data_IF_266681237010
#
_entry.id   IF_266681237010
#
_cell.length_a   1.000
_cell.length_b   1.000
_cell.length_c   1.000
_cell.angle_alpha   90.00
_cell.angle_beta   90.00
_cell.angle_gamma   90.00
#
_symmetry.space_group_name_H-M   'P 1'
#
loop_
_entity.id
_entity.type
_entity.pdbx_description
1 polymer ?
#
# COMPACT_ATOMS: atom_id res chain seq x y z
N UNK A 1 6.73 4.09 18.95
CA UNK A 1 7.18 4.76 17.84
C UNK A 1 8.24 4.45 17.02
N UNK A 2 8.20 3.90 15.63
CA UNK A 2 9.74 3.27 15.24
C UNK A 2 10.47 4.21 14.43
N UNK A 3 11.68 4.20 14.91
CA UNK A 3 12.89 5.19 14.63
C UNK A 3 13.26 4.75 13.77
N UNK A 4 13.10 3.75 12.90
CA UNK A 4 13.68 3.39 11.23
C UNK A 4 12.68 3.28 10.29
N UNK A 5 11.41 3.91 10.08
CA UNK A 5 11.07 4.07 8.76
C UNK A 5 11.33 5.09 8.03
N UNK A 6 12.83 5.73 8.26
CA UNK A 6 13.61 6.67 8.27
C UNK A 6 14.78 5.56 6.53
N UNK A 7 14.65 4.84 6.66
CA UNK A 7 15.48 3.57 6.03
C UNK A 7 14.95 3.55 4.89
N UNK A 8 13.31 3.58 4.74
CA UNK A 8 13.05 2.89 3.25
C UNK A 8 13.36 3.67 2.59
N UNK A 9 12.75 5.31 2.41
CA UNK A 9 12.66 6.09 1.96
C UNK A 9 13.63 6.82 1.59
N UNK A 10 14.88 6.59 0.00
CA UNK A 10 16.07 7.27 0.15
C UNK A 10 15.98 8.05 -1.35
N UNK A 11 16.53 8.73 -1.36
CA UNK A 11 16.50 9.89 -2.85
C UNK A 11 18.23 10.25 -2.60
N UNK A 12 18.69 10.48 -3.71
CA UNK A 12 19.84 10.78 -4.46
C UNK A 12 19.86 12.43 -4.45
N UNK A 13 21.05 12.71 -4.38
CA UNK A 13 21.41 14.08 -4.59
C UNK A 13 20.73 15.00 -5.51
N UNK A 14 20.77 14.55 -6.60
CA UNK A 14 19.71 15.06 -7.97
C UNK A 14 18.43 14.51 -7.91
N UNK A 15 17.87 14.63 -6.62
CA UNK A 15 15.89 14.38 -6.31
C UNK A 15 15.85 13.24 -6.59
N UNK A 16 16.40 12.46 -7.54
CA UNK A 16 15.86 10.82 -8.44
C UNK A 16 15.65 10.03 -6.58
N UNK A 17 15.02 9.19 -6.96
CA UNK A 17 14.43 7.86 -6.41
C UNK A 17 15.58 6.84 -5.76
N UNK A 18 16.12 6.37 -4.95
CA UNK A 18 17.06 5.67 -4.51
C UNK A 18 16.53 4.30 -3.26
N UNK A 19 16.28 3.28 -4.46
CA UNK A 19 16.20 2.07 -3.92
C UNK A 19 16.58 1.54 -2.74
N UNK A 20 16.00 0.82 -1.63
CA UNK A 20 16.94 0.81 -0.20
C UNK A 20 18.23 -0.19 -0.85
N UNK A 21 19.39 -0.37 0.26
CA UNK A 21 20.56 -1.02 -0.08
C UNK A 21 20.83 -2.36 -0.61
N UNK A 22 19.97 -3.39 0.28
CA UNK A 22 19.85 -4.40 0.16
C UNK A 22 18.95 -4.91 -1.95
N UNK A 23 18.62 -3.87 -2.03
CA UNK A 23 18.04 -4.13 -3.16
C UNK A 23 19.12 -3.84 -4.31
N UNK A 24 18.36 -4.11 -6.11
CA UNK A 24 19.32 -3.73 -7.41
C UNK A 24 18.87 -2.35 -7.60
N UNK A 25 19.55 -1.18 -7.97
CA UNK A 25 21.17 -1.53 -8.36
C UNK A 25 22.29 -1.18 -7.05
N UNK A 26 21.49 -1.24 -5.72
CA UNK A 26 22.28 -1.05 -4.46
C UNK A 26 23.28 -1.94 -4.35
N UNK A 27 22.56 -3.60 -4.20
CA UNK A 27 22.79 -4.72 -3.95
C UNK A 27 22.44 -5.71 -5.45
N UNK A 28 23.93 -6.27 -5.88
CA UNK A 28 23.53 -7.16 -6.53
C UNK A 28 23.70 -8.77 -6.14
N UNK A 29 22.63 -9.56 -6.96
CA UNK A 29 22.28 -10.90 -6.43
C UNK A 29 23.96 -11.68 -6.15
N UNK A 30 24.58 -11.81 -5.71
CA UNK A 30 25.73 -13.27 -5.78
C UNK A 30 27.05 -12.18 -4.82
N UNK A 31 26.63 -11.30 -4.84
CA UNK A 31 27.85 -10.60 -3.42
C UNK A 31 27.71 -10.97 -1.99
N UNK A 32 28.17 -11.65 -1.34
CA UNK A 32 28.55 -11.71 0.13
C UNK A 32 27.75 -10.70 0.77
N UNK A 33 27.85 -9.72 0.57
CA UNK A 33 27.70 -8.70 1.70
C UNK A 33 27.21 -6.76 0.40
N UNK A 34 26.56 -6.49 1.07
CA UNK A 34 25.83 -5.11 0.20
C UNK A 34 26.98 -4.96 0.78
N UNK A 35 27.89 -3.69 0.27
CA UNK A 35 29.18 -3.37 0.61
C UNK A 35 28.46 -1.64 0.32
N UNK A 36 28.25 -1.02 1.32
CA UNK A 36 27.91 0.49 1.15
C UNK A 36 29.24 1.45 0.34
N UNK A 37 30.15 0.75 -0.15
CA UNK A 37 30.61 0.46 -1.35
C UNK A 37 30.28 0.51 -2.96
N UNK A 38 28.88 0.98 -3.10
CA UNK A 38 27.86 0.76 -4.36
C UNK A 38 27.87 1.97 -4.92
N UNK A 39 27.18 2.43 -5.92
CA UNK A 39 26.07 3.27 -6.43
C UNK A 39 25.10 4.28 -5.49
N UNK A 40 24.96 3.48 -4.86
CA UNK A 40 23.99 4.12 -3.48
C UNK A 40 24.34 4.77 -1.75
N UNK A 41 26.14 5.41 -2.72
CA UNK A 41 26.25 6.45 -1.36
C UNK A 41 25.92 7.45 -1.03
N UNK A 42 25.39 7.95 -2.60
CA UNK A 42 25.27 9.22 -2.32
C UNK A 42 23.51 9.21 -1.89
N UNK A 43 22.72 8.44 -1.26
CA UNK A 43 21.66 8.69 -1.19
C UNK A 43 20.99 8.87 0.31
N UNK A 44 20.46 9.80 0.45
CA UNK A 44 19.69 10.84 1.39
C UNK A 44 18.30 10.20 1.70
N UNK A 45 17.82 10.52 3.18
CA UNK A 45 16.53 10.24 3.22
C UNK A 45 15.90 11.02 2.54
N UNK A 46 14.18 10.72 2.19
CA UNK A 46 13.00 11.13 1.53
C UNK A 46 12.89 12.33 2.06
N UNK A 47 12.53 12.44 3.52
CA UNK A 47 12.06 12.81 4.58
C UNK A 47 12.96 13.35 5.50
N UNK A 48 13.38 14.90 5.86
CA UNK A 48 13.52 15.09 6.94
C UNK A 48 12.62 15.53 8.18
N UNK A 49 12.71 15.04 9.34
CA UNK A 49 12.16 15.46 10.41
C UNK A 49 11.53 16.76 9.96
N UNK A 50 11.90 17.63 10.25
CA UNK A 50 11.61 19.45 10.07
C UNK A 50 10.71 19.66 9.23
N UNK A 51 10.51 19.04 8.31
CA UNK A 51 9.63 18.83 6.87
C UNK A 51 8.61 18.40 7.76
N UNK A 52 8.06 17.71 8.61
CA UNK A 52 6.72 16.94 9.52
C UNK A 52 5.67 18.03 9.45
N UNK A 53 4.45 18.09 9.31
CA UNK A 53 3.51 18.93 9.77
C UNK A 53 2.64 17.77 10.53
N UNK A 54 2.42 17.83 11.65
CA UNK A 54 1.76 16.90 12.52
C UNK A 54 2.23 15.31 12.62
N UNK A 55 3.61 14.76 11.95
CA UNK A 55 4.03 13.87 11.72
C UNK A 55 3.04 13.44 10.78
N UNK A 56 3.00 14.08 9.81
CA UNK A 56 2.84 14.03 8.41
C UNK A 56 3.47 14.79 6.98
N UNK A 57 3.93 14.33 6.34
CA UNK A 57 4.33 14.92 4.94
C UNK A 57 3.36 15.66 4.24
N UNK A 58 4.19 17.24 3.70
CA UNK A 58 3.16 17.57 3.16
C UNK A 58 2.42 17.36 1.63
N UNK A 59 1.02 17.59 1.73
CA UNK A 59 0.68 17.27 0.10
C UNK A 59 1.60 17.48 -0.80
N UNK A 60 2.09 18.09 -1.36
CA UNK A 60 3.61 18.19 -2.74
C UNK A 60 4.50 17.21 -2.44
N UNK A 61 4.53 16.88 -1.25
CA UNK A 61 5.88 15.34 -0.55
C UNK A 61 5.11 14.35 -1.08
N UNK A 62 3.79 14.12 -0.73
CA UNK A 62 3.02 12.97 -0.73
C UNK A 62 2.33 12.65 -1.89
N UNK A 63 2.17 13.59 -2.88
CA UNK A 63 2.19 13.46 -4.26
C UNK A 63 3.26 12.92 -5.12
N UNK A 64 4.96 13.46 -4.71
CA UNK A 64 5.97 13.38 -5.23
C UNK A 64 6.16 11.78 -4.95
N UNK A 65 6.18 11.60 -3.93
CA UNK A 65 6.70 10.04 -3.29
C UNK A 65 5.71 9.11 -2.89
N UNK A 66 4.74 9.13 -3.37
CA UNK A 66 3.48 8.21 -3.31
C UNK A 66 4.08 7.17 -4.92
N UNK A 67 4.35 7.57 -5.89
CA UNK A 67 4.97 6.79 -7.07
C UNK A 67 6.17 5.93 -5.98
N UNK A 68 6.95 6.53 -5.70
CA UNK A 68 8.07 5.42 -4.99
C UNK A 68 7.64 4.61 -4.31
N UNK A 69 6.88 4.70 -3.42
CA UNK A 69 6.57 3.65 -2.56
C UNK A 69 6.03 2.59 -3.16
N UNK A 70 5.03 2.81 -3.95
CA UNK A 70 3.97 1.61 -5.02
C UNK A 70 4.96 0.68 -5.62
N UNK A 71 6.19 1.05 -6.05
CA UNK A 71 7.51 1.01 -6.93
C UNK A 71 8.47 0.13 -5.70
N UNK A 72 8.39 0.90 -4.96
CA UNK A 72 9.34 0.00 -3.75
C UNK A 72 9.18 -1.33 -2.91
N UNK A 73 10.20 -2.12 -3.41
CA UNK A 73 10.00 -3.80 -3.44
C UNK A 73 10.14 -3.97 -1.60
N UNK A 74 9.43 -4.72 -0.96
CA UNK A 74 9.66 -5.19 0.19
C UNK A 74 10.86 -6.01 0.37
N UNK A 75 11.73 -5.79 1.72
CA UNK A 75 12.97 -6.22 1.75
C UNK A 75 13.44 -6.46 2.98
N UNK A 76 14.52 -6.61 3.52
CA UNK A 76 14.74 -6.84 4.88
C UNK A 76 15.20 -5.43 5.84
N UNK A 77 16.04 -4.66 4.62
CA UNK A 77 16.24 -3.21 5.26
C UNK A 77 15.14 -2.33 5.04
N UNK A 78 14.03 -2.41 4.14
CA UNK A 78 12.73 -2.27 3.76
C UNK A 78 11.74 -3.25 3.85
N UNK A 79 11.27 -3.59 5.10
CA UNK A 79 9.92 -4.18 5.18
C UNK A 79 8.56 -3.44 4.49
N UNK A 80 8.38 -2.87 4.29
CA UNK A 80 7.50 -1.66 4.02
C UNK A 80 7.21 -1.31 2.98
N UNK A 81 7.76 -1.96 1.78
CA UNK A 81 7.51 -1.53 0.84
C UNK A 81 6.09 -1.75 -0.18
N UNK A 82 5.66 -0.69 -1.03
CA UNK A 82 3.74 -0.74 -1.17
C UNK A 82 3.47 -1.67 -2.28
N UNK A 83 4.97 -2.13 -2.88
CA UNK A 83 5.09 -3.27 -4.21
C UNK A 83 3.73 -4.14 -4.00
N UNK A 84 3.00 -4.66 -4.28
CA UNK A 84 2.56 -5.62 -4.32
C UNK A 84 1.33 -5.83 -3.39
N UNK A 85 1.64 -5.24 -2.43
CA UNK A 85 0.19 -4.91 -1.37
C UNK A 85 -0.61 -3.92 -1.97
N UNK A 86 -0.21 -2.70 -2.02
CA UNK A 86 -1.08 -1.50 -2.31
C UNK A 86 -0.87 -1.26 -3.91
N UNK A 87 -0.10 -2.13 -4.89
CA UNK A 87 -0.02 -1.59 -5.94
C UNK A 87 -1.24 -1.49 -6.94
N UNK A 88 -2.32 -2.61 -6.79
CA UNK A 88 -3.59 -2.37 -7.53
C UNK A 88 -4.49 -2.11 -6.20
N UNK A 89 -4.10 -1.07 -4.89
CA UNK A 89 -5.21 -0.93 -4.84
C UNK A 89 -5.54 0.77 -4.68
N UNK A 90 -4.31 1.43 -5.82
CA UNK A 90 -4.65 2.87 -5.90
C UNK A 90 -5.09 3.33 -7.51
N UNK A 91 -6.19 3.83 -7.48
CA UNK A 91 -6.60 4.02 -9.15
C UNK A 91 -5.07 5.28 -9.44
N UNK A 92 -4.46 5.05 -10.04
CA UNK A 92 -3.40 6.30 -10.56
C UNK A 92 -3.85 6.56 -12.17
N UNK A 93 -5.17 6.33 -12.59
CA UNK A 93 -5.36 6.86 -13.73
C UNK A 93 -5.23 8.09 -13.90
N UNK A 94 -4.76 8.68 -14.96
CA UNK A 94 -4.62 10.78 -14.30
C UNK A 94 -3.64 11.24 -13.26
N UNK A 95 -2.91 10.42 -12.75
CA UNK A 95 -2.18 10.78 -11.14
C UNK A 95 -1.44 12.26 -11.58
N UNK A 96 -1.28 12.56 -12.90
CA UNK A 96 -0.38 13.77 -13.37
C UNK A 96 -0.69 14.81 -12.29
N UNK A 97 -2.07 15.12 -11.97
CA UNK A 97 -2.66 16.43 -11.52
C UNK A 97 -2.45 15.70 -10.10
N UNK A 98 -1.99 14.39 -8.66
CA UNK A 98 -1.45 14.32 -7.48
C UNK A 98 -2.77 13.79 -7.19
N UNK A 99 -3.89 13.60 -7.76
CA UNK A 99 -5.63 13.29 -7.67
C UNK A 99 -5.24 12.18 -6.99
N UNK A 100 -5.84 11.10 -6.63
CA UNK A 100 -6.37 9.50 -6.40
C UNK A 100 -7.81 9.37 -6.90
N UNK A 101 -8.31 8.64 -7.61
CA UNK A 101 -9.88 8.88 -8.42
C UNK A 101 -10.71 7.78 -7.15
N UNK A 102 -10.02 6.52 -7.42
CA UNK A 102 -10.49 5.73 -6.26
C UNK A 102 -9.25 4.98 -5.64
N UNK A 103 -9.41 4.39 -4.77
CA UNK A 103 -8.74 3.54 -3.36
C UNK A 103 -9.85 2.45 -2.91
N UNK A 104 -8.95 1.24 -2.69
CA UNK A 104 -9.56 0.25 -1.75
C UNK A 104 -8.61 0.00 -0.42
N UNK A 105 -9.54 -0.54 0.63
CA UNK A 105 -9.04 -1.10 1.38
C UNK A 105 -9.91 -2.35 2.00
N UNK A 106 -8.98 -3.52 1.91
CA UNK A 106 -9.19 -4.56 2.09
C UNK A 106 -8.88 -5.19 3.59
N UNK A 107 -9.84 -5.96 4.23
CA UNK A 107 -10.36 -6.55 5.51
C UNK A 107 -10.42 -8.06 5.25
N UNK A 108 -10.49 -8.37 6.48
CA UNK A 108 -11.06 -10.34 6.49
C UNK A 108 -11.93 -9.90 7.49
N UNK A 109 -13.61 -11.04 7.04
CA UNK A 109 -14.26 -11.28 7.77
C UNK A 109 -13.94 -12.37 8.68
N UNK A 110 -14.41 -12.47 10.10
CA UNK A 110 -14.25 -13.33 11.12
C UNK A 110 -14.54 -14.68 10.38
N UNK A 111 -14.02 -15.93 10.60
CA UNK A 111 -15.00 -17.42 9.91
C UNK A 111 -16.39 -17.05 9.79
N UNK A 112 -16.88 -17.61 8.72
CA UNK A 112 -18.17 -17.40 8.70
C UNK A 112 -18.81 -18.97 7.32
N UNK A 113 -19.46 -19.82 8.75
CA UNK A 113 -19.78 -21.55 8.45
C UNK A 113 -20.98 -21.87 8.04
N UNK A 114 -22.23 -20.76 8.39
CA UNK A 114 -23.55 -21.17 8.07
C UNK A 114 -24.34 -20.15 7.13
N UNK A 115 -24.61 -20.42 6.08
CA UNK A 115 -25.61 -19.47 5.21
C UNK A 115 -25.83 -17.92 6.10
N UNK A 116 -26.63 -18.00 6.99
CA UNK A 116 -27.23 -17.01 7.73
C UNK A 116 -25.84 -16.54 8.10
N UNK A 117 -24.86 -16.90 8.13
CA UNK A 117 -23.52 -15.58 8.55
C UNK A 117 -22.84 -15.18 7.79
N UNK A 118 -23.47 -15.62 6.44
CA UNK A 118 -22.99 -14.92 4.76
C UNK A 118 -23.99 -13.31 4.94
N UNK A 119 -25.10 -14.41 5.19
CA UNK A 119 -26.10 -12.93 5.06
C UNK A 119 -26.02 -11.92 5.93
N UNK A 120 -25.70 -12.24 7.26
CA UNK A 120 -25.21 -11.26 8.16
C UNK A 120 -23.91 -10.50 7.94
N UNK A 121 -23.30 -11.32 7.64
CA UNK A 121 -21.69 -10.29 7.14
C UNK A 121 -21.89 -9.72 5.60
N UNK A 122 -22.64 -9.57 5.22
CA UNK A 122 -22.97 -9.02 3.89
C UNK A 122 -24.14 -7.95 4.61
N UNK A 123 -25.03 -7.63 4.95
CA UNK A 123 -25.53 -6.71 5.53
C UNK A 123 -25.07 -5.93 6.67
N UNK A 124 -24.24 -6.92 7.76
CA UNK A 124 -23.03 -5.36 8.45
C UNK A 124 -22.03 -4.80 7.75
N UNK A 125 -21.61 -5.37 6.26
CA UNK A 125 -20.95 -4.77 5.06
C UNK A 125 -21.33 -3.77 4.49
N UNK A 126 -22.83 -3.83 4.37
CA UNK A 126 -23.66 -2.55 4.08
C UNK A 126 -23.82 -1.60 4.51
N UNK A 127 -24.26 -2.02 5.79
CA UNK A 127 -24.56 -0.63 6.86
C UNK A 127 -23.04 -0.16 7.40
N UNK A 128 -22.21 -0.77 7.44
CA UNK A 128 -21.11 0.13 7.79
C UNK A 128 -20.67 0.69 6.52
N UNK A 129 -20.72 0.20 5.35
CA UNK A 129 -20.25 1.67 4.13
C UNK A 129 -21.31 2.28 4.14
N UNK A 130 -22.82 2.43 4.64
CA UNK A 130 -23.31 3.85 4.07
C UNK A 130 -23.13 4.37 5.49
N UNK A 131 -22.83 4.21 6.56
CA UNK A 131 -22.85 4.99 8.09
C UNK A 131 -21.35 5.65 7.76
N UNK A 132 -20.21 4.80 6.83
CA UNK A 132 -19.19 5.20 6.79
C UNK A 132 -18.87 6.74 5.53
N UNK A 133 -20.12 6.37 4.87
CA UNK A 133 -19.87 7.57 3.32
C UNK A 133 -20.93 8.34 4.12
N UNK A 134 -21.95 8.32 4.49
CA UNK A 134 -22.46 9.01 5.17
C UNK A 134 -21.74 10.45 6.72
N UNK A 135 -20.88 9.79 7.25
CA UNK A 135 -19.86 10.35 7.68
C UNK A 135 -18.96 11.04 7.38
N UNK A 136 -18.45 10.79 5.76
CA UNK A 136 -17.28 10.98 5.19
C UNK A 136 -17.73 12.15 4.42
N UNK A 137 -19.16 11.90 3.75
CA UNK A 137 -19.61 12.35 2.51
C UNK A 137 -18.45 12.07 1.17
N UNK A 138 -18.01 10.79 1.49
CA UNK A 138 -17.49 10.21 0.05
C UNK A 138 -18.53 9.11 0.28
N UNK A 139 -18.48 9.05 -1.90
CA UNK A 139 -19.29 7.00 -2.17
C UNK A 139 -18.21 6.14 -1.60
N UNK A 140 -18.30 5.24 -0.95
CA UNK A 140 -17.76 4.34 -0.37
C UNK A 140 -18.39 2.78 -1.08
N UNK A 141 -18.04 2.13 -1.64
CA UNK A 141 -18.72 0.91 -2.62
C UNK A 141 -17.86 0.00 -1.59
N UNK A 142 -18.74 -1.28 -1.74
CA UNK A 142 -17.77 -2.42 -1.08
C UNK A 142 -18.04 -3.45 -2.98
N UNK A 143 -16.66 -3.54 -2.62
CA UNK A 143 -16.18 -4.56 -3.61
C UNK A 143 -16.46 -5.70 -3.41
N UNK A 144 -16.48 -6.84 -4.06
CA UNK A 144 -16.98 -8.69 -4.26
C UNK A 144 -15.91 -9.30 -2.96
N UNK A 145 -17.16 -9.68 -1.84
CA UNK A 145 -16.12 -10.59 -1.36
C UNK A 145 -15.70 -11.89 -2.11
N UNK A 146 -14.57 -11.91 -2.22
CA UNK A 146 -13.83 -13.27 -2.72
C UNK A 146 -13.55 -14.01 -2.03
N UNK A 147 -14.56 -14.93 -1.60
CA UNK A 147 -14.46 -16.18 -0.80
C UNK A 147 -13.36 -16.89 -1.69
N UNK A 148 -12.08 -17.55 -1.01
CA UNK A 148 -11.14 -18.29 -1.96
C UNK A 148 -11.84 -19.38 -0.90
N UNK A 149 -12.16 -20.14 -1.49
CA UNK A 149 -12.33 -21.40 -1.05
C UNK A 149 -10.73 -22.28 -1.40
N UNK A 150 -10.11 -22.41 -0.06
CA UNK A 150 -9.03 -23.94 -0.35
C UNK A 150 -9.54 -25.22 -0.15
N UNK A 151 -10.22 -25.19 -0.61
CA UNK A 151 -10.59 -27.13 -1.36
C UNK A 151 -11.17 -26.67 -2.67
N UNK A 152 -10.17 -27.19 -3.56
CA UNK A 152 -11.08 -28.06 -5.08
C UNK A 152 -12.47 -28.01 -5.03
N UNK A 153 -13.29 -27.19 -5.96
CA UNK A 153 -15.07 -27.25 -5.85
C UNK A 153 -15.65 -25.79 -5.43
N UNK A 154 -16.17 -25.61 -6.33
CA UNK A 154 -17.40 -25.00 -6.52
C UNK A 154 -17.21 -23.30 -6.33
N UNK A 155 -17.42 -22.64 -7.30
CA UNK A 155 -17.52 -21.33 -7.17
C UNK A 155 -19.22 -21.04 -7.49
N UNK A 156 -20.46 -20.72 -6.40
CA UNK A 156 -21.58 -20.11 -6.29
C UNK A 156 -21.48 -19.25 -5.67
N UNK A 157 -21.82 -17.80 -6.43
CA UNK A 157 -22.36 -16.51 -5.92
C UNK A 157 -22.42 -15.19 -6.67
N UNK A 158 -22.79 -15.90 -7.92
CA UNK A 158 -23.62 -14.73 -8.99
C UNK A 158 -24.84 -15.52 -9.49
N UNK A 159 -26.05 -15.33 -9.05
CA UNK A 159 -26.95 -15.13 -9.17
C UNK A 159 -28.29 -15.02 -8.51
N UNK A 160 -28.57 -13.91 -8.23
CA UNK A 160 -30.07 -13.53 -7.71
C UNK A 160 -29.41 -12.65 -6.61
N UNK A 161 -29.14 -11.32 -6.57
CA UNK A 161 -30.14 -10.42 -6.16
C UNK A 161 -29.49 -8.56 -6.97
#
# INVERSE_FOLDING_TARGET
MSPEAFGCCRKFTNGSYCPPDDQPPCCLPGQGSCALDGVCRDCTTCFLHSDWHNNRPSTEQFIEKLPWFLNALPSADCSKGGHGAYTSSLDLNDYENGVIRASEFRTYHTPLNKQIDFVNAMRAAREFSSRISDSLKIDIFRTQCSIYFSSNTWIFGRQHW
#
